data_IF_775474602064
#
_entry.id   IF_775474602064
#
_cell.length_a   1.000
_cell.length_b   1.000
_cell.length_c   1.000
_cell.angle_alpha   90.00
_cell.angle_beta   90.00
_cell.angle_gamma   90.00
#
_symmetry.space_group_name_H-M   'P 1'
#
loop_
_entity.id
_entity.type
_entity.pdbx_description
1 polymer ?
#
# COMPACT_ATOMS: atom_id res chain seq x y z
N UNK A 1 10.06 27.62 22.13
CA UNK A 1 9.23 28.11 20.82
C UNK A 1 9.65 28.50 19.88
N UNK A 2 9.80 29.90 20.10
CA UNK A 2 10.10 30.52 18.96
C UNK A 2 11.65 30.42 18.33
N UNK A 3 13.03 30.22 18.95
CA UNK A 3 14.32 29.59 18.57
C UNK A 3 13.73 28.54 17.35
N UNK A 4 13.00 26.98 17.65
CA UNK A 4 12.26 25.80 16.94
C UNK A 4 11.77 26.89 15.78
N UNK A 5 10.96 27.51 15.56
CA UNK A 5 10.58 28.54 14.42
C UNK A 5 11.27 29.18 14.07
N UNK A 6 11.97 30.02 14.18
CA UNK A 6 13.46 30.52 13.57
C UNK A 6 14.17 29.70 12.53
N UNK A 7 14.55 28.40 13.29
CA UNK A 7 15.52 27.43 12.76
C UNK A 7 14.64 27.02 11.42
N UNK A 8 13.36 26.39 11.62
CA UNK A 8 12.53 26.07 10.52
C UNK A 8 12.14 27.02 9.39
N UNK A 9 11.70 28.40 9.58
CA UNK A 9 12.04 28.74 8.70
C UNK A 9 12.83 29.46 7.63
N UNK A 10 13.98 29.51 8.28
CA UNK A 10 15.71 29.50 7.87
C UNK A 10 15.74 28.49 6.82
N UNK A 11 15.33 27.43 7.48
CA UNK A 11 15.98 26.11 6.72
C UNK A 11 14.88 25.89 5.28
N UNK A 12 13.57 26.34 5.51
CA UNK A 12 12.64 26.60 4.36
C UNK A 12 12.70 27.65 3.41
N UNK A 13 13.63 28.64 3.93
CA UNK A 13 13.93 29.48 3.12
C UNK A 13 14.66 29.20 2.11
N UNK A 14 16.00 28.74 2.71
CA UNK A 14 17.31 28.06 2.37
C UNK A 14 16.77 26.92 0.63
N UNK A 15 16.09 26.28 0.80
CA UNK A 15 15.83 24.79 0.39
C UNK A 15 14.77 25.26 -0.73
N UNK A 16 13.64 26.34 -0.83
CA UNK A 16 12.73 27.31 -1.29
C UNK A 16 14.01 27.60 -2.38
N UNK A 17 15.09 28.52 -1.93
CA UNK A 17 15.74 29.51 -3.29
C UNK A 17 16.80 28.58 -3.77
N UNK A 18 17.39 27.16 -3.35
CA UNK A 18 18.16 26.40 -3.65
C UNK A 18 16.99 25.82 -4.94
N UNK A 19 16.11 25.46 -4.87
CA UNK A 19 15.19 24.73 -5.72
C UNK A 19 14.89 25.62 -6.44
N UNK A 20 14.55 27.27 -6.49
CA UNK A 20 14.77 28.45 -7.75
C UNK A 20 15.69 28.22 -8.40
N UNK A 21 17.05 28.11 -7.62
CA UNK A 21 18.49 27.84 -8.83
C UNK A 21 18.37 26.26 -9.61
N UNK A 22 17.89 25.26 -9.10
CA UNK A 22 17.60 23.98 -9.69
C UNK A 22 16.55 23.96 -10.79
N UNK A 23 15.44 25.08 -10.64
CA UNK A 23 14.29 25.10 -11.35
C UNK A 23 14.92 25.90 -13.17
N UNK A 24 15.87 26.65 -12.76
CA UNK A 24 17.32 26.78 -13.98
C UNK A 24 17.64 26.32 -14.74
N UNK A 25 18.61 24.92 -13.94
CA UNK A 25 19.63 24.09 -14.58
C UNK A 25 19.17 23.04 -15.07
N UNK A 26 17.72 22.95 -14.54
CA UNK A 26 17.80 21.17 -14.24
C UNK A 26 15.65 21.09 -13.88
N UNK A 27 15.44 20.23 -13.67
CA UNK A 27 13.89 19.35 -12.99
C UNK A 27 14.02 19.31 -11.43
N UNK A 28 13.54 19.96 -10.72
CA UNK A 28 13.42 19.36 -9.70
C UNK A 28 12.24 18.09 -10.26
N UNK A 29 12.28 17.26 -8.87
CA UNK A 29 11.30 15.94 -8.79
C UNK A 29 10.54 15.81 -7.28
N UNK A 30 11.04 16.01 -6.29
CA UNK A 30 10.67 16.02 -5.10
C UNK A 30 11.44 16.93 -3.99
N UNK A 31 10.73 17.50 -3.06
CA UNK A 31 11.20 18.25 -2.31
C UNK A 31 11.20 17.47 -0.69
N UNK A 32 12.22 17.46 0.06
CA UNK A 32 11.90 17.03 1.29
C UNK A 32 12.32 18.37 2.09
N UNK A 33 12.50 18.13 3.73
CA UNK A 33 12.53 19.14 4.77
C UNK A 33 14.31 19.91 4.11
N UNK A 34 15.18 19.10 3.61
CA UNK A 34 16.71 19.57 3.57
C UNK A 34 17.46 19.39 2.08
N UNK A 35 16.73 17.90 1.49
CA UNK A 35 17.24 17.81 0.00
C UNK A 35 15.78 18.35 -0.63
N UNK A 36 16.51 18.34 -2.49
CA UNK A 36 16.42 18.04 -3.25
C UNK A 36 16.22 17.11 -4.11
N UNK A 37 15.43 16.17 -4.58
CA UNK A 37 15.47 15.49 -6.00
C UNK A 37 15.53 16.03 -7.24
N UNK A 38 16.51 15.80 -8.39
CA UNK A 38 16.38 16.36 -9.28
C UNK A 38 17.48 16.10 -10.21
N UNK A 39 16.60 16.34 -11.83
CA UNK A 39 17.35 15.82 -12.67
C UNK A 39 18.39 16.77 -13.48
N UNK A 40 19.77 16.56 -13.78
CA UNK A 40 20.26 17.72 -14.39
C UNK A 40 20.68 17.35 -15.74
N UNK A 41 20.81 17.83 -16.83
CA UNK A 41 22.08 17.07 -18.18
C UNK A 41 22.86 16.92 -17.55
N UNK A 42 23.26 15.63 -18.92
CA UNK A 42 24.23 14.51 -18.55
C UNK A 42 25.44 15.54 -18.74
N UNK A 43 25.29 16.56 -19.50
CA UNK A 43 26.44 17.87 -20.06
C UNK A 43 26.60 18.45 -18.57
N UNK A 44 25.56 18.14 -17.57
CA UNK A 44 26.72 19.33 -16.04
C UNK A 44 27.60 19.04 -15.85
N UNK A 45 28.42 20.10 -15.12
CA UNK A 45 29.55 19.96 -14.29
C UNK A 45 29.43 18.96 -13.50
N UNK A 46 30.24 17.76 -12.94
CA UNK A 46 30.32 16.53 -11.68
C UNK A 46 31.04 17.14 -10.39
N UNK A 47 31.73 18.52 -10.86
CA UNK A 47 32.08 19.11 -9.53
C UNK A 47 31.87 19.62 -8.29
N UNK A 48 30.35 19.27 -8.09
CA UNK A 48 29.38 19.52 -7.11
C UNK A 48 29.78 18.09 -6.20
N UNK A 49 29.61 18.56 -4.89
CA UNK A 49 28.82 17.25 -4.08
C UNK A 49 27.57 16.78 -3.81
N UNK A 50 27.42 16.05 -4.67
CA UNK A 50 26.28 15.68 -4.52
C UNK A 50 26.10 14.21 -4.69
N UNK A 51 24.89 13.87 -3.95
CA UNK A 51 24.89 12.13 -3.94
C UNK A 51 24.08 12.18 -5.36
N UNK A 52 24.45 10.75 -5.76
CA UNK A 52 24.46 10.01 -7.41
C UNK A 52 25.82 10.38 -7.87
N UNK A 53 25.15 10.42 -9.03
CA UNK A 53 24.14 10.02 -9.89
C UNK A 53 23.28 8.43 -9.81
N UNK A 54 22.25 8.55 -9.80
CA UNK A 54 21.49 6.94 -9.84
C UNK A 54 21.00 6.70 -11.56
N UNK A 55 20.49 5.62 -11.20
CA UNK A 55 20.33 5.18 -12.15
C UNK A 55 19.05 5.30 -12.49
N UNK A 56 18.10 5.08 -11.76
CA UNK A 56 16.49 5.42 -12.14
C UNK A 56 15.78 6.13 -10.63
N UNK A 57 14.29 6.73 -10.43
CA UNK A 57 13.99 7.14 -9.55
C UNK A 57 12.44 7.08 -10.22
N UNK A 58 11.43 6.52 -9.42
CA UNK A 58 10.29 6.45 -9.61
C UNK A 58 9.14 7.27 -8.37
N UNK A 59 8.79 7.65 -9.12
CA UNK A 59 7.66 9.30 -8.36
C UNK A 59 5.94 8.24 -8.91
N UNK A 60 5.12 8.45 -7.68
CA UNK A 60 4.00 8.18 -7.65
C UNK A 60 3.19 9.35 -7.81
N UNK A 61 1.89 8.77 -8.59
CA UNK A 61 1.11 10.09 -9.20
C UNK A 61 0.00 10.66 -8.01
N UNK A 62 -0.54 11.42 -7.54
CA UNK A 62 -2.15 11.44 -6.89
C UNK A 62 -3.22 11.31 -8.07
N UNK A 63 -4.08 10.57 -7.67
CA UNK A 63 -5.44 10.45 -8.30
C UNK A 63 -6.31 12.18 -8.14
N UNK A 64 -5.97 12.81 -7.19
CA UNK A 64 -6.50 13.85 -7.23
C UNK A 64 -6.05 15.54 -8.08
N UNK A 65 -6.31 16.13 -8.94
CA UNK A 65 -5.70 16.78 -9.78
C UNK A 65 -4.96 18.13 -8.98
N UNK A 66 -4.07 18.35 -9.49
CA UNK A 66 -2.58 19.37 -8.93
C UNK A 66 -2.29 18.76 -7.92
N UNK A 67 -2.69 17.93 -6.89
CA UNK A 67 -2.24 16.95 -6.04
C UNK A 67 -0.50 16.27 -5.96
N UNK A 68 0.37 16.21 -5.37
CA UNK A 68 1.18 15.66 -5.55
C UNK A 68 1.46 15.05 -4.22
N UNK A 69 1.73 13.41 -4.35
CA UNK A 69 2.22 12.43 -3.11
C UNK A 69 3.28 12.86 -2.74
N UNK A 70 3.76 13.47 -1.74
CA UNK A 70 4.86 13.93 -1.13
C UNK A 70 5.26 12.68 -0.28
N UNK A 71 6.91 12.68 -0.38
CA UNK A 71 7.77 11.29 0.47
C UNK A 71 7.55 10.30 0.13
N UNK A 72 6.86 10.23 -1.50
CA UNK A 72 6.79 8.66 -1.84
C UNK A 72 7.73 8.36 -3.28
N UNK A 73 8.75 7.82 -2.90
CA UNK A 73 9.61 7.59 -4.02
C UNK A 73 10.66 6.29 -4.54
N UNK A 74 10.84 5.68 -4.92
CA UNK A 74 11.60 4.95 -5.12
C UNK A 74 13.42 5.59 -5.90
N UNK A 75 14.22 4.73 -5.50
CA UNK A 75 15.46 5.42 -6.68
C UNK A 75 16.21 3.85 -6.35
N UNK A 76 17.03 3.59 -7.33
CA UNK A 76 17.64 2.36 -7.97
C UNK A 76 19.04 3.19 -8.67
N UNK A 77 19.88 2.34 -7.76
CA UNK A 77 21.27 2.28 -8.51
C UNK A 77 21.72 1.79 -9.92
N UNK A 78 22.99 1.58 -10.58
CA UNK A 78 23.20 1.53 -11.30
C UNK A 78 23.92 -0.20 -11.51
N UNK A 79 23.69 -1.19 -10.27
CA UNK A 79 23.71 -2.48 -9.70
C UNK A 79 22.53 -2.81 -10.34
N UNK A 80 21.05 -1.71 -10.44
CA UNK A 80 19.52 -2.40 -10.35
C UNK A 80 19.12 -2.52 -9.11
N UNK A 81 19.63 -2.37 -7.65
CA UNK A 81 19.25 -2.39 -6.36
C UNK A 81 18.39 -1.45 -6.09
N UNK A 82 17.57 -1.25 -5.35
CA UNK A 82 16.49 -0.24 -4.46
C UNK A 82 17.80 0.41 -3.47
N UNK A 83 18.36 1.48 -3.96
CA UNK A 83 19.11 2.35 -2.93
C UNK A 83 17.91 2.87 -2.11
N UNK A 84 17.22 3.44 -2.19
CA UNK A 84 16.14 4.29 -1.50
C UNK A 84 14.91 4.00 -1.56
N UNK A 85 14.05 3.64 -0.46
CA UNK A 85 11.99 3.80 -0.83
C UNK A 85 12.03 3.98 0.30
N UNK A 86 11.00 5.07 -0.09
CA UNK A 86 10.18 5.65 1.02
C UNK A 86 8.86 6.00 0.74
N UNK A 87 7.99 5.73 1.88
CA UNK A 87 6.17 5.91 1.75
C UNK A 87 5.32 4.98 0.91
N UNK A 88 6.24 4.04 0.38
CA UNK A 88 5.43 2.77 -0.46
C UNK A 88 5.53 1.56 0.84
N UNK A 89 3.63 1.13 0.81
CA UNK A 89 3.11 0.55 1.83
C UNK A 89 4.39 -0.95 1.86
N UNK A 90 5.12 -1.61 1.17
CA UNK A 90 6.48 -2.37 1.31
C UNK A 90 6.71 -2.52 2.24
N UNK A 91 7.36 -1.30 2.84
CA UNK A 91 8.26 -0.52 4.08
C UNK A 91 7.00 -0.05 5.58
N UNK A 92 6.07 -0.38 5.30
CA UNK A 92 5.04 0.02 6.11
C UNK A 92 4.52 -1.45 6.96
N UNK A 93 4.30 -1.21 8.13
CA UNK A 93 3.61 -2.28 9.35
C UNK A 93 2.24 -2.12 8.87
N UNK A 94 1.57 -2.94 8.61
CA UNK A 94 0.19 -3.37 9.04
C UNK A 94 -0.73 -2.62 7.85
N UNK A 95 0.03 -2.40 6.42
CA UNK A 95 -0.92 -2.32 4.80
C UNK A 95 -1.21 -3.77 4.63
N UNK A 96 -2.02 -3.94 3.36
CA UNK A 96 -2.57 -4.76 2.60
C UNK A 96 -1.14 -5.93 1.95
N UNK A 97 -1.54 -7.03 2.56
CA UNK A 97 -0.14 -8.06 1.95
C UNK A 97 -0.25 -7.77 0.66
N UNK A 98 -1.67 -8.10 -0.33
CA UNK A 98 -2.02 -7.82 -1.78
C UNK A 98 -1.08 -6.60 -2.23
N UNK A 99 -1.12 -5.48 -1.56
CA UNK A 99 -0.44 -3.97 -1.91
C UNK A 99 1.09 -4.37 -1.95
N UNK A 100 1.32 -4.68 -0.90
CA UNK A 100 2.69 -5.19 -0.67
C UNK A 100 3.36 -6.05 -1.36
N UNK A 101 2.65 -7.10 -1.48
CA UNK A 101 3.37 -7.85 -2.63
C UNK A 101 3.42 -7.70 -4.13
N UNK A 102 2.67 -6.76 -4.67
CA UNK A 102 2.28 -6.22 -5.86
C UNK A 102 3.75 -5.25 -6.10
N UNK A 103 3.44 -4.25 -5.70
CA UNK A 103 4.75 -3.65 -5.07
C UNK A 103 6.03 -3.91 -5.35
N UNK A 104 6.00 -4.74 -4.54
CA UNK A 104 6.89 -5.80 -4.69
C UNK A 104 7.42 -6.32 -6.11
N UNK A 105 6.93 -6.97 -6.21
CA UNK A 105 6.88 -7.26 -7.51
C UNK A 105 6.49 -6.56 -9.18
N UNK A 106 6.06 -5.51 -8.55
CA UNK A 106 6.68 -4.08 -9.57
C UNK A 106 8.15 -3.66 -9.65
N UNK A 107 8.28 -3.61 -8.33
CA UNK A 107 10.34 -2.73 -8.51
C UNK A 107 10.91 -3.95 -8.91
N UNK A 108 10.70 -5.18 -8.38
CA UNK A 108 11.68 -6.19 -9.72
C UNK A 108 12.03 -5.90 -11.11
N UNK A 109 10.83 -5.41 -11.64
CA UNK A 109 10.60 -5.32 -13.47
C UNK A 109 10.96 -3.92 -13.68
N UNK A 110 10.39 -2.86 -12.87
CA UNK A 110 10.53 -1.39 -13.14
C UNK A 110 12.03 -0.95 -14.04
N UNK A 111 13.03 -1.43 -13.87
CA UNK A 111 13.97 -1.09 -14.96
C UNK A 111 14.17 -2.12 -16.25
N UNK A 112 13.06 -2.87 -16.46
CA UNK A 112 12.82 -3.75 -17.50
C UNK A 112 12.72 -2.74 -19.06
N UNK A 113 12.53 -3.39 -20.26
CA UNK A 113 12.71 -2.62 -21.13
C UNK A 113 13.60 -1.38 -21.37
N UNK A 114 14.12 -1.00 -23.02
CA UNK A 114 14.97 -0.28 -23.67
C UNK A 114 14.49 0.92 -23.75
N UNK A 115 13.24 1.20 -23.61
CA UNK A 115 11.90 2.73 -23.95
C UNK A 115 11.48 2.35 -23.05
N UNK A 116 10.87 3.65 -22.64
CA UNK A 116 9.77 4.35 -21.76
C UNK A 116 8.37 3.53 -21.85
N UNK A 117 7.90 2.89 -23.30
CA UNK A 117 6.92 2.70 -23.71
C UNK A 117 7.35 1.08 -23.21
N UNK A 118 8.27 0.82 -23.13
CA UNK A 118 8.82 -0.83 -22.99
C UNK A 118 9.10 -1.09 -22.01
N UNK A 119 9.20 -0.17 -21.07
CA UNK A 119 9.22 -0.01 -19.35
C UNK A 119 7.89 -0.46 -18.69
N UNK A 120 6.88 0.65 -19.33
CA UNK A 120 5.66 0.49 -18.91
C UNK A 120 4.49 -0.33 -19.07
N UNK A 121 5.00 -0.91 -20.57
CA UNK A 121 4.39 -2.67 -20.96
C UNK A 121 4.85 -3.95 -20.05
N UNK A 122 6.10 -3.39 -19.90
CA UNK A 122 6.33 -4.87 -18.19
C UNK A 122 5.70 -4.54 -17.25
N UNK A 123 5.74 -3.11 -16.69
CA UNK A 123 4.56 -2.89 -15.57
C UNK A 123 3.00 -3.47 -16.02
N UNK A 124 2.91 -3.26 -16.85
CA UNK A 124 1.13 -3.57 -17.45
C UNK A 124 1.03 -4.95 -17.38
N UNK A 125 1.83 -5.95 -18.07
CA UNK A 125 1.58 -7.47 -17.75
C UNK A 125 2.08 -7.58 -16.09
N UNK A 126 2.36 -7.10 -14.98
CA UNK A 126 2.24 -7.51 -14.17
C UNK A 126 1.13 -6.58 -13.18
N UNK A 127 0.65 -5.72 -14.09
CA UNK A 127 -0.62 -5.43 -13.47
C UNK A 127 -1.73 -6.28 -13.86
N UNK A 128 -2.20 -6.89 -15.18
CA UNK A 128 -2.95 -7.18 -15.67
C UNK A 128 -2.43 -8.98 -14.62
N UNK A 129 -1.41 -9.45 -14.71
CA UNK A 129 -1.75 -10.72 -14.06
C UNK A 129 -2.58 -10.59 -12.54
N UNK A 130 -2.08 -9.60 -11.74
CA UNK A 130 -2.83 -9.53 -10.33
C UNK A 130 -4.02 -9.48 -10.37
N UNK A 131 -4.55 -8.63 -11.66
CA UNK A 131 -6.21 -7.85 -11.91
C UNK A 131 -6.96 -9.11 -12.02
N UNK A 132 -6.47 -10.43 -13.10
CA UNK A 132 -6.27 -11.19 -13.98
C UNK A 132 -6.96 -12.59 -12.20
N UNK A 133 -6.08 -12.74 -11.84
CA UNK A 133 -5.68 -13.00 -10.20
C UNK A 133 -7.37 -13.20 -9.50
N UNK A 134 -7.20 -11.63 -9.06
CA UNK A 134 -8.70 -11.27 -8.37
C UNK A 134 -9.80 -11.85 -9.07
N UNK A 135 -9.94 -11.26 -11.00
CA UNK A 135 -11.18 -11.34 -10.77
C UNK A 135 -11.12 -12.99 -11.38
N UNK A 136 -10.57 -13.65 -11.60
CA UNK A 136 -10.60 -15.27 -11.39
C UNK A 136 -10.25 -15.66 -9.81
N UNK A 137 -11.29 -14.44 -8.54
CA UNK A 137 -11.40 -15.15 -7.17
C UNK A 137 -10.30 -16.31 -6.96
N UNK A 138 -9.07 -16.15 -7.67
CA UNK A 138 -7.57 -16.74 -7.13
C UNK A 138 -8.43 -18.46 -6.79
N UNK A 139 -9.41 -18.98 -8.11
CA UNK A 139 -9.83 -20.18 -7.55
C UNK A 139 -8.87 -21.59 -7.94
N UNK A 140 -7.50 -21.14 -8.52
CA UNK A 140 -6.60 -21.91 -8.39
C UNK A 140 -5.32 -21.53 -7.00
N UNK A 141 -5.54 -21.15 -6.13
CA UNK A 141 -4.69 -21.15 -5.10
C UNK A 141 -4.90 -21.59 -4.19
N UNK A 142 -4.18 -22.14 -3.05
CA UNK A 142 -4.34 -22.36 -1.43
C UNK A 142 -4.59 -21.59 -0.92
N UNK A 143 -5.54 -22.26 -0.56
CA UNK A 143 -6.40 -21.31 1.31
C UNK A 143 -5.64 -20.30 1.74
N UNK A 144 -4.21 -21.16 2.29
CA UNK A 144 -3.49 -20.32 3.24
C UNK A 144 -2.86 -19.60 2.13
N UNK A 145 -2.35 -19.41 1.35
CA UNK A 145 -1.78 -18.51 0.13
C UNK A 145 -2.63 -17.46 0.37
N UNK A 146 -3.87 -17.74 -0.42
CA UNK A 146 -4.84 -16.85 -0.33
C UNK A 146 -5.11 -15.91 1.04
N UNK A 147 -5.08 -16.74 1.85
CA UNK A 147 -5.61 -15.82 3.19
C UNK A 147 -4.33 -15.11 3.79
N UNK A 148 -3.31 -15.26 3.02
CA UNK A 148 -2.18 -14.71 3.40
C UNK A 148 -1.74 -13.49 2.35
N UNK A 149 -1.73 -13.62 1.11
CA UNK A 149 -2.34 -12.10 0.33
C UNK A 149 -3.21 -11.15 0.33
N UNK A 150 -4.41 -11.73 1.13
CA UNK A 150 -5.73 -10.99 0.92
C UNK A 150 -5.96 -10.32 2.52
N UNK A 151 -4.70 -10.71 3.14
CA UNK A 151 -5.09 -10.27 4.60
C UNK A 151 -4.37 -8.96 5.26
N UNK A 152 -4.47 -7.92 6.05
CA UNK A 152 -4.19 -7.16 6.37
C UNK A 152 -3.73 -7.07 7.78
N UNK A 153 -2.69 -6.75 8.68
CA UNK A 153 -2.44 -7.41 9.89
C UNK A 153 -1.48 -5.79 10.45
N UNK A 154 -2.39 -5.15 11.42
CA UNK A 154 -2.89 -4.29 12.40
C UNK A 154 -2.53 -4.36 14.23
N UNK A 155 -1.37 -4.04 14.35
CA UNK A 155 -0.40 -3.95 15.55
C UNK A 155 -1.49 -2.52 16.37
N UNK A 156 -2.42 -2.97 17.69
CA UNK A 156 -2.84 -2.43 18.48
C UNK A 156 -2.08 -1.63 19.33
N UNK A 157 -2.10 0.14 19.40
CA UNK A 157 -1.04 0.89 20.39
C UNK A 157 -1.38 0.40 21.60
N UNK A 158 -2.49 0.40 22.03
CA UNK A 158 -3.29 0.66 23.42
C UNK A 158 -4.37 -1.39 23.42
N UNK A 159 -4.43 -1.14 24.68
CA UNK A 159 -5.43 -2.33 25.17
C UNK A 159 -6.91 -1.96 24.50
N UNK A 160 -8.00 -3.02 24.39
CA UNK A 160 -9.29 -2.80 23.61
C UNK A 160 -9.98 -1.97 24.49
N UNK A 161 -9.89 -1.98 25.68
CA UNK A 161 -10.66 -1.17 26.74
C UNK A 161 -10.20 0.36 26.71
N UNK A 162 -9.23 1.06 26.07
CA UNK A 162 -8.83 2.12 26.06
C UNK A 162 -9.58 3.16 25.03
N UNK A 163 -10.06 2.44 23.84
CA UNK A 163 -10.86 2.99 22.89
C UNK A 163 -12.16 2.99 22.38
N UNK A 164 -12.74 2.98 23.45
CA UNK A 164 -13.80 2.98 24.46
C UNK A 164 -15.02 2.27 23.01
N UNK A 165 -15.46 4.03 22.56
CA UNK A 165 -16.39 3.79 20.83
C UNK A 165 -16.08 3.76 19.34
N UNK A 166 -14.19 4.30 19.72
CA UNK A 166 -13.80 3.99 18.43
C UNK A 166 -14.59 3.46 17.65
N UNK A 167 -14.46 3.24 16.39
CA UNK A 167 -14.79 2.13 15.21
C UNK A 167 -13.64 1.85 14.02
N UNK A 168 -12.94 0.84 14.08
CA UNK A 168 -12.03 1.01 13.24
C UNK A 168 -11.93 -0.87 12.82
N UNK A 169 -11.59 -1.12 11.63
CA UNK A 169 -11.15 -2.56 11.59
C UNK A 169 -10.70 -3.48 12.58
N UNK A 170 -9.62 -2.59 12.70
CA UNK A 170 -8.54 -3.40 13.87
C UNK A 170 -9.43 -3.57 15.26
N UNK A 171 -10.44 -2.56 15.43
CA UNK A 171 -11.04 -2.39 17.08
C UNK A 171 -11.95 -3.57 16.57
N UNK A 172 -12.66 -3.91 15.46
CA UNK A 172 -13.51 -4.69 15.09
C UNK A 172 -13.03 -6.70 15.53
N UNK A 173 -11.88 -6.61 14.52
CA UNK A 173 -10.82 -7.79 14.54
C UNK A 173 -10.88 -7.85 15.76
N UNK A 174 -10.02 -6.98 16.84
CA UNK A 174 -10.01 -7.52 18.63
C UNK A 174 -11.42 -7.80 19.17
N UNK A 175 -12.65 -7.39 18.88
CA UNK A 175 -13.83 -7.58 19.63
C UNK A 175 -14.31 -9.06 19.02
N UNK A 176 -13.89 -9.43 17.55
CA UNK A 176 -14.30 -11.17 17.19
C UNK A 176 -13.62 -12.27 17.80
N UNK A 177 -12.36 -11.53 17.75
CA UNK A 177 -10.76 -12.40 18.60
C UNK A 177 -11.02 -12.64 19.74
N UNK A 178 -12.12 -11.39 20.80
CA UNK A 178 -12.07 -11.44 22.09
C UNK A 178 -13.48 -13.09 22.63
N UNK A 179 -14.42 -12.60 21.54
CA UNK A 179 -15.87 -12.85 21.60
C UNK A 179 -15.11 -15.19 21.11
N UNK A 180 -13.94 -15.08 20.20
CA UNK A 180 -13.87 -16.30 19.86
C UNK A 180 -12.51 -17.21 20.45
N UNK A 181 -11.76 -16.20 21.02
CA UNK A 181 -10.66 -16.68 22.32
C UNK A 181 -10.63 -16.77 23.32
N UNK A 182 -11.67 -16.18 24.08
CA UNK A 182 -12.03 -15.54 24.59
C UNK A 182 -10.84 -14.13 25.30
N UNK A 183 -11.25 -13.49 26.52
CA UNK A 183 -11.04 -11.60 27.26
C UNK A 183 -9.33 -11.90 28.02
N UNK A 184 -8.89 -13.51 27.65
CA UNK A 184 -7.68 -13.27 28.35
C UNK A 184 -6.49 -12.64 26.98
N UNK A 185 -6.62 -13.17 26.13
CA UNK A 185 -5.79 -12.78 24.90
C UNK A 185 -5.55 -11.23 24.27
N UNK A 186 -6.48 -10.56 24.91
CA UNK A 186 -6.97 -9.32 24.78
C UNK A 186 -6.73 -7.76 25.65
N UNK A 187 -5.96 -8.66 27.07
CA UNK A 187 -5.63 -7.81 28.28
C UNK A 187 -4.31 -6.99 27.55
N UNK A 188 -3.47 -7.52 27.19
CA UNK A 188 -2.21 -7.24 26.72
C UNK A 188 -2.21 -6.39 25.61
N UNK A 189 -1.29 -5.07 26.16
CA UNK A 189 -1.00 -3.98 24.82
C UNK A 189 -0.59 -5.03 23.69
N UNK A 190 -0.63 -3.79 22.45
CA UNK A 190 0.29 -4.84 21.10
C UNK A 190 -0.89 -5.70 20.77
N UNK A 191 -1.94 -6.34 20.58
CA UNK A 191 -2.58 -7.03 20.10
C UNK A 191 -2.15 -6.79 18.53
N UNK A 192 -1.63 -8.12 17.69
CA UNK A 192 -1.90 -7.98 16.37
C UNK A 192 -3.26 -8.43 16.22
N UNK A 193 -3.80 -7.64 15.54
CA UNK A 193 -5.25 -7.93 14.71
C UNK A 193 -4.75 -8.21 13.14
N UNK A 194 -4.97 -9.31 12.82
CA UNK A 194 -5.22 -10.39 11.79
C UNK A 194 -6.22 -10.23 11.28
N UNK A 195 -6.49 -9.32 10.03
CA UNK A 195 -8.17 -9.54 9.27
C UNK A 195 -8.37 -9.47 8.08
N UNK A 196 -9.11 -9.98 7.22
CA UNK A 196 -10.03 -10.00 5.86
C UNK A 196 -11.26 -9.09 5.80
N UNK A 197 -10.95 -8.32 4.90
CA UNK A 197 -12.67 -7.74 4.62
C UNK A 197 -13.68 -8.39 3.65
N UNK A 198 -14.68 -9.11 4.52
CA UNK A 198 -16.10 -9.99 3.74
C UNK A 198 -17.32 -9.26 3.34
N UNK A 199 -17.37 -9.92 2.46
CA UNK A 199 -18.80 -9.39 1.57
C UNK A 199 -20.48 -8.79 2.30
N UNK A 200 -20.28 -10.09 3.02
CA UNK A 200 -21.62 -9.71 3.79
C UNK A 200 -21.30 -9.24 5.39
N UNK A 201 -22.46 -8.13 6.01
CA UNK A 201 -23.10 -7.67 5.59
C UNK A 201 -23.65 -6.51 4.56
N UNK A 202 -24.07 -6.93 3.34
CA UNK A 202 -24.42 -5.82 2.49
C UNK A 202 -24.68 -4.89 3.30
N UNK A 203 -24.20 -3.79 2.26
CA UNK A 203 -24.34 -2.01 3.21
C UNK A 203 -23.84 -1.68 4.15
N UNK A 204 -22.73 -2.76 5.08
CA UNK A 204 -22.26 -2.17 6.28
C UNK A 204 -20.87 -1.67 5.88
N UNK A 205 -20.65 -0.59 6.59
CA UNK A 205 -19.14 -0.29 6.70
C UNK A 205 -18.12 -0.94 6.87
N UNK A 206 -16.90 -0.70 5.48
CA UNK A 206 -15.52 -1.20 5.75
C UNK A 206 -15.38 -2.04 7.16
N UNK A 207 -15.44 -1.14 7.81
CA UNK A 207 -14.80 -1.54 9.69
C UNK A 207 -15.68 -2.46 10.36
N UNK A 208 -17.16 -2.39 9.74
CA UNK A 208 -18.13 -3.96 10.51
C UNK A 208 -17.60 -4.99 9.62
N UNK A 209 -17.26 -5.07 8.53
CA UNK A 209 -17.39 -6.13 7.89
C UNK A 209 -15.47 -6.95 7.77
N UNK A 210 -14.80 -6.60 8.54
CA UNK A 210 -13.62 -6.96 9.27
C UNK A 210 -13.28 -8.38 10.15
N UNK A 211 -13.24 -9.92 9.37
CA UNK A 211 -13.55 -10.76 9.94
C UNK A 211 -11.89 -11.33 10.05
N UNK A 212 -11.81 -11.85 11.27
CA UNK A 212 -10.08 -12.32 11.88
C UNK A 212 -9.80 -13.64 10.90
N UNK A 213 -8.50 -13.76 10.28
CA UNK A 213 -8.08 -14.99 9.65
C UNK A 213 -7.84 -16.29 10.76
N UNK A 214 -8.00 -16.23 12.27
CA UNK A 214 -7.34 -16.62 12.88
C UNK A 214 -8.98 -17.78 12.60
N UNK A 215 -10.08 -17.25 12.06
CA UNK A 215 -11.67 -18.58 12.75
C UNK A 215 -11.10 -20.07 11.52
N UNK A 216 -10.51 -19.30 10.39
CA UNK A 216 -10.21 -20.20 8.89
C UNK A 216 -9.35 -21.66 9.51
N UNK A 217 -8.41 -21.47 10.80
CA UNK A 217 -7.39 -22.84 11.37
C UNK A 217 -8.85 -23.18 12.22
N UNK A 218 -9.98 -23.01 12.69
CA UNK A 218 -10.90 -23.79 13.83
C UNK A 218 -11.33 -24.68 13.53
N UNK A 219 -12.28 -25.64 13.95
CA UNK A 219 -13.26 -26.89 14.06
C UNK A 219 -14.12 -25.96 13.06
N UNK A 220 -14.76 -26.68 12.37
CA UNK A 220 -15.82 -26.76 11.45
C UNK A 220 -17.08 -25.77 11.85
N UNK A 221 -17.52 -26.28 13.25
CA UNK A 221 -18.78 -26.35 14.01
C UNK A 221 -18.46 -24.32 14.23
N UNK A 222 -17.16 -24.08 15.30
CA UNK A 222 -16.98 -23.17 15.09
C UNK A 222 -16.61 -22.02 14.91
N UNK A 223 -16.36 -22.37 13.32
CA UNK A 223 -15.94 -21.33 12.20
C UNK A 223 -17.25 -20.87 11.66
N UNK A 224 -18.39 -22.06 11.32
CA UNK A 224 -19.70 -21.89 11.28
C UNK A 224 -20.45 -20.99 11.84
N UNK A 225 -20.11 -21.57 13.27
CA UNK A 225 -21.24 -20.96 14.47
C UNK A 225 -20.93 -18.78 14.62
N UNK A 226 -19.40 -18.99 14.34
CA UNK A 226 -18.93 -16.79 14.20
C UNK A 226 -19.00 -16.74 13.27
N UNK A 227 -18.80 -17.18 11.49
CA UNK A 227 -18.96 -16.81 10.52
C UNK A 227 -20.45 -16.49 9.89
N UNK A 228 -21.30 -17.30 10.77
CA UNK A 228 -23.08 -16.82 10.54
C UNK A 228 -23.39 -15.48 11.25
N UNK A 229 -22.70 -15.87 12.90
CA UNK A 229 -23.11 -14.46 13.30
C UNK A 229 -22.40 -13.34 12.66
N UNK A 230 -21.39 -13.21 12.67
CA UNK A 230 -20.56 -12.14 11.67
C UNK A 230 -21.20 -11.36 11.00
N UNK A 231 -21.46 -12.28 9.40
CA UNK A 231 -21.78 -12.08 8.69
C UNK A 231 -22.80 -11.51 8.03
N UNK A 232 -23.85 -11.99 9.94
CA UNK A 232 -25.58 -11.95 9.95
C UNK A 232 -25.92 -12.51 8.78
N UNK A 233 -25.75 -14.17 8.19
CA UNK A 233 -25.98 -14.94 7.51
C UNK A 233 -26.40 -15.71 8.41
N UNK A 234 -27.34 -16.33 8.86
CA UNK A 234 -28.13 -17.42 9.54
C UNK A 234 -27.60 -18.42 8.80
N UNK A 235 -27.88 -18.81 7.47
CA UNK A 235 -28.12 -19.46 6.50
C UNK A 235 -26.80 -20.15 5.62
N UNK A 236 -25.90 -19.66 5.73
CA UNK A 236 -24.65 -19.95 6.13
C UNK A 236 -23.81 -21.68 5.83
N UNK A 237 -23.67 -21.74 4.85
CA UNK A 237 -23.25 -23.42 5.22
C UNK A 237 -21.81 -23.49 4.64
N UNK A 238 -21.23 -22.63 3.42
CA UNK A 238 -20.05 -22.48 2.87
C UNK A 238 -19.46 -21.83 3.55
N UNK A 239 -17.95 -21.81 4.06
CA UNK A 239 -17.35 -21.64 4.79
C UNK A 239 -15.77 -21.44 3.72
N UNK A 240 -15.70 -21.82 2.36
CA UNK A 240 -14.92 -20.98 2.00
C UNK A 240 -14.55 -19.62 1.74
N UNK A 241 -13.10 -19.55 1.84
CA UNK A 241 -12.63 -17.83 2.20
C UNK A 241 -13.04 -17.03 0.79
N UNK A 242 -12.86 -17.92 -0.21
CA UNK A 242 -13.56 -16.60 -1.58
C UNK A 242 -15.00 -16.72 -1.77
N UNK A 243 -15.95 -17.66 -1.18
CA UNK A 243 -17.50 -17.15 -1.03
C UNK A 243 -17.63 -16.12 0.35
N UNK A 244 -16.56 -15.70 1.20
CA UNK A 244 -16.80 -14.72 2.25
C UNK A 244 -16.17 -13.29 1.77
N UNK A 245 -15.10 -13.07 0.97
CA UNK A 245 -14.52 -11.98 0.84
C UNK A 245 -15.16 -11.41 -0.19
N UNK A 246 -15.22 -9.70 0.29
CA UNK A 246 -15.55 -9.01 -0.65
C UNK A 246 -14.41 -8.35 -1.64
N UNK A 247 -14.37 -9.10 -2.69
CA UNK A 247 -13.39 -8.95 -4.21
C UNK A 247 -13.24 -7.95 -4.39
N UNK A 248 -14.69 -7.26 -4.71
CA UNK A 248 -14.30 -5.44 -5.63
C UNK A 248 -13.54 -4.46 -4.21
N UNK A 249 -13.62 -4.85 -3.08
CA UNK A 249 -13.09 -3.91 -2.10
C UNK A 249 -11.31 -3.92 -2.14
N UNK A 250 -11.08 -5.24 -2.27
CA UNK A 250 -9.15 -5.39 -2.58
C UNK A 250 -9.16 -5.43 -4.11
N UNK A 251 -9.97 -5.67 -4.98
CA UNK A 251 -10.04 -4.91 -6.67
C UNK A 251 -9.94 -3.28 -6.70
N UNK A 252 -10.75 -2.46 -5.99
CA UNK A 252 -10.29 -1.12 -5.88
C UNK A 252 -9.09 -0.99 -5.29
N UNK A 253 -8.59 -1.93 -4.10
CA UNK A 253 -7.68 -1.04 -3.41
C UNK A 253 -6.54 -1.27 -4.30
N UNK A 254 -6.56 -2.28 -5.50
CA UNK A 254 -4.73 -2.81 -6.52
C UNK A 254 -5.46 -1.72 -7.78
N UNK A 255 -6.38 -1.84 -7.91
CA UNK A 255 -6.88 -0.14 -8.91
C UNK A 255 -6.28 0.80 -8.55
N UNK A 256 -6.12 1.50 -7.05
CA UNK A 256 -6.01 2.53 -7.01
C UNK A 256 -4.21 2.55 -6.91
N UNK A 257 -3.52 1.17 -6.25
CA UNK A 257 -2.25 1.47 -6.27
C UNK A 257 -1.82 1.37 -7.96
N UNK A 258 -2.12 0.52 -8.82
CA UNK A 258 -1.50 0.64 -10.14
C UNK A 258 -2.11 2.03 -11.07
N UNK A 259 -2.68 2.46 -10.17
CA UNK A 259 -3.37 4.21 -10.96
C UNK A 259 -2.31 5.27 -10.06
N UNK A 260 -1.77 5.29 -9.06
CA UNK A 260 -0.38 6.15 -8.72
C UNK A 260 0.21 5.59 -9.08
N UNK A 261 0.60 4.44 -9.62
CA UNK A 261 2.52 4.29 -9.69
C UNK A 261 2.68 4.17 -11.06
N UNK A 262 1.19 3.52 -11.74
CA UNK A 262 1.66 3.27 -13.18
C UNK A 262 0.60 3.96 -14.38
N UNK A 263 -0.54 4.37 -14.45
CA UNK A 263 -1.50 4.58 -15.33
C UNK A 263 -1.65 6.36 -15.26
N UNK A 264 -1.65 6.72 -14.23
CA UNK A 264 -1.24 8.50 -13.94
C UNK A 264 0.03 8.72 -14.13
N UNK A 265 1.33 8.19 -13.31
CA UNK A 265 2.37 8.40 -14.47
C UNK A 265 3.00 8.37 -15.55
N UNK A 266 1.92 7.09 -16.48
CA UNK A 266 2.63 7.47 -17.50
C UNK A 266 1.38 8.01 -18.43
N UNK A 267 0.79 8.75 -18.02
CA UNK A 267 -0.21 9.57 -18.93
C UNK A 267 0.44 11.22 -18.57
N UNK A 268 1.03 11.31 -17.18
CA UNK A 268 2.06 12.53 -17.20
C UNK A 268 3.38 12.67 -18.20
N UNK A 269 3.65 11.01 -18.64
CA UNK A 269 4.83 11.44 -19.37
C UNK A 269 4.01 11.14 -20.90
N UNK A 270 2.84 11.08 -21.12
CA UNK A 270 2.54 10.60 -22.58
C UNK A 270 2.43 9.32 -23.31
N UNK A 271 2.76 8.50 -22.18
CA UNK A 271 3.03 6.94 -22.49
C UNK A 271 1.28 5.92 -22.72
N UNK A 272 1.22 5.66 -23.75
CA UNK A 272 -0.12 4.98 -23.81
C UNK A 272 0.22 3.46 -24.22
N UNK A 273 -0.39 2.84 -23.28
CA UNK A 273 -0.35 1.14 -23.07
C UNK A 273 -1.63 0.74 -22.94
N UNK A 274 -2.18 -0.46 -22.86
CA UNK A 274 -3.21 -1.40 -22.07
C UNK A 274 -2.89 -1.90 -20.80
N UNK A 275 -3.84 -1.92 -19.91
CA UNK A 275 -4.13 -2.47 -18.81
C UNK A 275 -5.43 -2.50 -19.45
N UNK A 276 -5.85 -3.84 -18.84
CA UNK A 276 -7.33 -5.17 -19.06
C UNK A 276 -7.99 -4.53 -18.09
#
# INVERSE_FOLDING_TARGET
MEMAGIVCNTGANIIKEARSIVEGIGRPLELDTDGIWCMLPSSFPTTLKVDGPYLAMCLPASKEENKKLKKRYAVFDFDRNISELKGFEIKRRGELNLVKIFQNSLFEVILNGSTLESCYQELGKIANFWLDLLDNKARDMDDHELLNIISEQKMMSRPLSDYGKQKSTSITTAKRLAEFLGDEMIRDKGLTCRYIISLKPVDSPVTERAVPVAIFQTSESTKLYYLRKWLKDPRLNDYDPRSILDWEYYITRLKSCIQKIITIPALIQNVFFLIN
#
